data_IF_297958042408
#
_entry.id   IF_297958042408
#
_cell.length_a   1.000
_cell.length_b   1.000
_cell.length_c   1.000
_cell.angle_alpha   90.00
_cell.angle_beta   90.00
_cell.angle_gamma   90.00
#
_symmetry.space_group_name_H-M   'P 1'
#
loop_
_entity.id
_entity.type
_entity.pdbx_description
1 polymer ?
#
# COMPACT_ATOMS: atom_id res chain seq x y z
N UNK A 1 35.28 -8.58 -4.31
CA UNK A 1 33.90 -9.34 -4.62
C UNK A 1 33.11 -9.04 -3.48
N UNK A 2 32.27 -7.36 -3.44
CA UNK A 2 32.21 -6.86 -2.44
C UNK A 2 30.38 -7.17 -3.02
N UNK A 3 29.58 -7.79 -2.29
CA UNK A 3 28.16 -7.90 -2.93
C UNK A 3 27.55 -6.91 -2.12
N UNK A 4 26.64 -6.23 -3.23
CA UNK A 4 25.75 -4.77 -2.46
C UNK A 4 24.53 -5.43 -2.15
N UNK A 5 24.11 -5.35 -1.00
CA UNK A 5 22.95 -5.39 -0.18
C UNK A 5 21.84 -4.65 -1.18
N UNK A 6 20.84 -5.24 -1.31
CA UNK A 6 19.35 -5.09 -2.41
C UNK A 6 18.99 -4.51 -1.06
N UNK A 7 18.85 -3.30 -1.30
CA UNK A 7 17.52 -2.33 0.00
C UNK A 7 16.44 -2.27 -0.69
N UNK A 8 15.75 -3.04 0.10
CA UNK A 8 14.45 -3.13 -0.08
C UNK A 8 13.46 -1.70 0.62
N UNK A 9 14.23 -0.91 -0.29
CA UNK A 9 13.12 0.26 0.47
C UNK A 9 11.80 -0.07 -0.15
N UNK A 10 10.86 -0.01 1.28
CA UNK A 10 9.20 -0.24 1.13
C UNK A 10 9.10 0.72 -0.18
N UNK A 11 8.28 0.46 -1.07
CA UNK A 11 7.32 1.16 -1.99
C UNK A 11 6.79 2.42 -1.22
N UNK A 12 6.84 4.02 -2.04
CA UNK A 12 7.15 4.83 -1.51
C UNK A 12 5.61 5.39 -0.35
N UNK A 13 6.50 5.62 0.74
CA UNK A 13 5.28 6.31 1.56
C UNK A 13 4.41 7.48 1.34
N UNK A 14 2.94 7.68 0.90
CA UNK A 14 2.43 8.37 0.72
C UNK A 14 3.22 10.04 1.34
N UNK A 15 3.68 10.77 0.01
CA UNK A 15 4.67 11.70 0.92
C UNK A 15 3.71 13.37 0.88
N UNK A 16 2.62 13.27 0.99
CA UNK A 16 1.88 14.45 1.81
C UNK A 16 0.77 13.99 2.68
N UNK A 17 0.78 14.86 3.77
CA UNK A 17 -0.55 14.68 4.71
C UNK A 17 -2.29 14.91 3.88
N UNK A 18 -2.74 13.94 4.24
CA UNK A 18 -3.86 13.80 3.58
C UNK A 18 -5.28 13.54 4.56
N UNK A 19 -6.03 14.47 4.47
CA UNK A 19 -6.91 14.81 5.59
C UNK A 19 -7.92 13.57 4.96
N UNK A 20 -8.68 12.42 6.24
CA UNK A 20 -9.57 11.50 5.63
C UNK A 20 -8.30 10.16 5.68
N UNK A 21 -6.96 10.37 5.71
CA UNK A 21 -6.19 9.23 4.98
C UNK A 21 -6.51 8.10 6.13
N UNK A 22 -6.20 7.00 5.07
CA UNK A 22 -6.69 5.18 5.94
C UNK A 22 -6.34 4.80 6.58
N UNK A 23 -4.91 5.06 7.09
CA UNK A 23 -3.77 4.79 7.45
C UNK A 23 -3.65 3.98 8.95
N UNK A 24 -4.64 4.77 10.12
CA UNK A 24 -5.29 3.90 10.80
C UNK A 24 -6.29 2.54 10.41
N UNK A 25 -7.14 2.52 9.44
CA UNK A 25 -7.53 1.38 9.45
C UNK A 25 -7.09 0.58 8.84
N UNK A 26 -5.88 0.77 7.80
CA UNK A 26 -4.95 -0.22 7.19
C UNK A 26 -4.32 -1.67 7.74
N UNK A 27 -4.89 -2.07 9.34
CA UNK A 27 -4.28 -3.48 9.12
C UNK A 27 -6.24 -4.06 9.30
N UNK A 28 -7.27 -2.93 9.24
CA UNK A 28 -8.69 -4.23 8.83
C UNK A 28 -8.81 -4.01 7.61
N UNK A 29 -8.65 -2.98 7.19
CA UNK A 29 -8.95 -3.19 5.30
C UNK A 29 -8.14 -4.04 5.11
N UNK A 30 -7.00 -4.56 5.40
CA UNK A 30 -6.00 -5.62 4.69
C UNK A 30 -6.57 -6.96 5.32
N UNK A 31 -7.57 -6.92 6.57
CA UNK A 31 -8.02 -8.51 6.93
C UNK A 31 -9.04 -8.80 5.89
N UNK A 32 -9.87 -7.56 5.50
CA UNK A 32 -10.93 -7.46 4.83
C UNK A 32 -10.80 -7.91 3.37
N UNK A 33 -9.63 -7.79 2.69
CA UNK A 33 -9.52 -8.21 1.32
C UNK A 33 -9.83 -9.43 1.07
N UNK A 34 -10.25 -10.31 -0.20
CA UNK A 34 -10.63 -11.24 -0.39
C UNK A 34 -9.08 -12.02 -0.26
N UNK A 35 -8.76 -13.25 0.11
CA UNK A 35 -8.27 -14.08 -0.05
C UNK A 35 -7.46 -14.52 -1.35
N UNK A 36 -7.87 -14.04 -2.41
CA UNK A 36 -7.22 -14.08 -3.86
C UNK A 36 -6.83 -13.05 -4.33
N UNK A 37 -6.65 -11.85 -3.23
CA UNK A 37 -6.26 -10.31 -4.04
C UNK A 37 -5.06 -10.45 -4.81
N UNK A 38 -3.83 -11.31 -3.88
CA UNK A 38 -2.61 -11.73 -5.08
C UNK A 38 -2.95 -11.96 -6.64
N UNK A 39 -4.12 -12.51 -6.63
CA UNK A 39 -4.27 -13.27 -8.22
C UNK A 39 -4.87 -11.89 -9.25
N UNK A 40 -5.39 -10.90 -8.76
CA UNK A 40 -5.90 -9.89 -9.24
C UNK A 40 -5.15 -9.03 -10.42
N UNK A 41 -5.34 -8.66 -11.55
CA UNK A 41 -4.31 -8.19 -12.50
C UNK A 41 -4.80 -6.47 -11.67
N UNK A 42 -5.71 -6.45 -11.72
CA UNK A 42 -6.76 -4.60 -11.55
C UNK A 42 -6.30 -4.48 -10.42
N UNK A 43 -6.12 -3.38 -9.31
CA UNK A 43 -6.53 -2.77 -8.18
C UNK A 43 -7.22 -1.36 -8.90
N UNK A 44 -8.69 -1.00 -8.34
CA UNK A 44 -8.71 0.17 -8.96
C UNK A 44 -9.31 0.66 -7.31
N UNK A 45 -8.97 2.06 -7.20
CA UNK A 45 -9.61 3.05 -5.96
C UNK A 45 -10.16 4.34 -6.29
N UNK A 46 -11.53 4.26 -6.38
CA UNK A 46 -12.02 5.09 -7.21
C UNK A 46 -11.82 6.54 -6.01
N UNK A 47 -11.33 6.35 -4.97
CA UNK A 47 -11.58 7.76 -3.87
C UNK A 47 -10.08 7.58 -3.36
N UNK A 48 -9.01 7.69 -3.97
CA UNK A 48 -8.05 7.46 -3.56
C UNK A 48 -6.89 8.14 -2.07
N UNK A 49 -7.40 9.42 -2.44
CA UNK A 49 -7.29 9.92 -1.32
C UNK A 49 -5.27 10.01 -1.51
N UNK A 50 -4.71 9.55 -0.03
CA UNK A 50 -3.27 10.25 0.68
C UNK A 50 -3.12 8.52 0.03
N UNK A 51 -3.63 7.70 -0.35
CA UNK A 51 -2.93 6.42 -1.34
C UNK A 51 -2.57 5.24 -0.73
N UNK A 52 -3.15 5.42 0.88
CA UNK A 52 -2.81 4.54 1.90
C UNK A 52 -2.44 3.05 1.98
N UNK A 53 -3.71 2.56 1.17
CA UNK A 53 -3.73 1.26 0.82
C UNK A 53 -2.88 1.05 -0.46
N UNK A 54 -2.39 1.50 -1.24
CA UNK A 54 -1.69 1.37 -2.59
C UNK A 54 0.14 1.47 -1.98
N UNK A 55 0.12 2.10 -1.25
CA UNK A 55 1.83 2.49 -0.98
C UNK A 55 1.83 1.97 0.23
#
# INVERSE_FOLDING_TARGET
MTEKKKNNSPAGKPCFPWVGGKRRLLPVLTESLPGNFSEMETYVEPFVGGGALFF
#
